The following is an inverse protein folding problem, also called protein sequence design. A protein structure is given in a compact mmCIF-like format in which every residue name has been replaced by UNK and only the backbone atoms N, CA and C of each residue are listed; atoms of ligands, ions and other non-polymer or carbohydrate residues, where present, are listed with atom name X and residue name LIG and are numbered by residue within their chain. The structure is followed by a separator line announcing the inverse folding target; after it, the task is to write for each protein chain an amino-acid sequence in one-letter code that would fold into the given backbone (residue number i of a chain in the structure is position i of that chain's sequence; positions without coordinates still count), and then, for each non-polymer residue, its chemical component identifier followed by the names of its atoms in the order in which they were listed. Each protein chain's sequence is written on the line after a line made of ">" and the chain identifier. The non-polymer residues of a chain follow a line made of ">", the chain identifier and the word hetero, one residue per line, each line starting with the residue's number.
data_IF_749564813483
#
_entry.id   IF_749564813483
#
_cell.length_a   1.000
_cell.length_b   1.000
_cell.length_c   1.000
_cell.angle_alpha   90.00
_cell.angle_beta   90.00
_cell.angle_gamma   90.00
#
_symmetry.space_group_name_H-M   'P 1'
#
loop_
_entity.id
_entity.type
_entity.pdbx_description
1 polymer ?
#
# COMPACT_ATOMS: atom_id res chain seq x y z
N UNK A 1 -6.31 17.75 3.72
CA UNK A 1 -7.11 17.85 2.68
C UNK A 1 -7.77 16.39 3.74
N UNK A 2 -9.31 16.13 3.95
CA UNK A 2 -10.02 15.45 4.54
C UNK A 2 -10.15 13.83 3.55
N UNK A 3 -9.72 12.61 3.82
CA UNK A 3 -10.44 11.93 3.03
C UNK A 3 -11.74 11.67 2.56
N UNK A 4 -11.96 11.51 1.11
CA UNK A 4 -13.48 11.38 0.83
C UNK A 4 -14.20 9.91 1.25
N UNK A 5 -14.99 10.16 1.86
CA UNK A 5 -16.05 8.79 2.34
C UNK A 5 -16.54 8.01 0.90
N UNK A 6 -16.64 7.03 0.91
CA UNK A 6 -17.51 6.16 -0.36
C UNK A 6 -18.79 6.74 -0.30
N UNK A 7 -19.61 7.27 -1.62
CA UNK A 7 -20.68 7.61 -2.14
C UNK A 7 -21.69 6.64 -1.13
N UNK A 8 -21.24 5.30 -1.46
CA UNK A 8 -22.29 4.46 -0.50
C UNK A 8 -21.42 3.61 0.27
N UNK A 9 -22.76 3.31 1.72
CA UNK A 9 -21.93 2.38 2.49
C UNK A 9 -21.51 1.25 1.99
N UNK A 10 -20.43 0.33 2.17
CA UNK A 10 -20.22 -0.31 1.49
C UNK A 10 -20.80 -1.65 2.18
N UNK A 11 -21.22 -2.64 0.29
CA UNK A 11 -22.04 -3.53 0.76
C UNK A 11 -21.05 -5.11 0.98
N UNK A 12 -21.30 -5.59 2.22
CA UNK A 12 -20.63 -7.19 2.07
C UNK A 12 -21.54 -8.39 1.51
N UNK A 13 -20.67 -8.83 0.68
CA UNK A 13 -21.05 -10.09 -0.29
C UNK A 13 -20.46 -10.69 0.06
N UNK A 14 -20.56 -12.08 -0.58
CA UNK A 14 -20.32 -13.54 -0.46
C UNK A 14 -18.75 -12.93 -2.09
N UNK A 15 -17.24 -13.52 -1.70
CA UNK A 15 -16.95 -13.28 -2.82
C UNK A 15 -16.91 -13.71 -4.31
N UNK A 16 -18.45 -15.37 -4.33
CA UNK A 16 -18.53 -15.44 -5.86
C UNK A 16 -19.54 -14.58 -6.22
N UNK A 17 -20.12 -13.40 -5.50
CA UNK A 17 -20.97 -12.54 -6.22
C UNK A 17 -20.44 -11.59 -6.37
N UNK A 18 -19.15 -10.85 -5.71
CA UNK A 18 -18.68 -9.43 -6.35
C UNK A 18 -18.47 -9.15 -7.73
N UNK A 19 -18.04 -10.57 -8.47
CA UNK A 19 -17.79 -9.68 -9.87
C UNK A 19 -19.11 -9.28 -10.48
N UNK A 20 -20.48 -10.56 -10.36
CA UNK A 20 -21.87 -10.23 -10.99
C UNK A 20 -22.66 -9.05 -10.56
N UNK A 21 -22.20 -8.19 -9.10
CA UNK A 21 -22.35 -7.11 -8.89
C UNK A 21 -21.55 -5.92 -9.38
N UNK A 22 -20.30 -5.98 -9.43
CA UNK A 22 -19.85 -5.36 -9.98
C UNK A 22 -20.28 -5.01 -11.88
N UNK A 23 -20.74 -5.83 -12.79
CA UNK A 23 -21.02 -5.89 -13.71
C UNK A 23 -22.60 -5.21 -13.55
N UNK A 24 -23.32 -5.52 -13.25
CA UNK A 24 -24.42 -5.21 -12.40
C UNK A 24 -24.51 -3.38 -12.34
N UNK A 25 -23.70 -3.06 -11.17
CA UNK A 25 -23.33 -1.68 -10.63
C UNK A 25 -22.73 -0.86 -12.15
N UNK A 26 -22.23 -1.04 -13.29
CA UNK A 26 -21.60 -0.32 -14.23
C UNK A 26 -22.32 -1.28 -15.61
N UNK A 27 -23.96 -1.38 -15.51
CA UNK A 27 -24.19 -2.20 -16.44
C UNK A 27 -25.24 -0.95 -17.57
N UNK A 28 -24.90 -0.59 -18.45
CA UNK A 28 -25.88 0.69 -18.93
C UNK A 28 -27.28 1.14 -18.64
N UNK A 29 -27.80 0.05 -18.00
CA UNK A 29 -29.23 0.58 -17.23
C UNK A 29 -29.17 1.15 -16.35
N UNK A 30 -28.43 0.92 -15.10
CA UNK A 30 -28.31 1.04 -13.90
C UNK A 30 -27.08 2.75 -13.76
N UNK A 31 -26.60 3.04 -15.16
CA UNK A 31 -25.86 4.07 -15.19
C UNK A 31 -26.75 5.34 -15.52
N UNK A 32 -27.86 5.26 -15.86
CA UNK A 32 -28.88 6.59 -16.03
C UNK A 32 -27.78 8.27 -16.33
N UNK A 33 -27.94 9.30 -15.78
CA UNK A 33 -27.18 10.26 -15.94
C UNK A 33 -26.15 10.74 -14.78
N UNK A 34 -25.65 9.55 -14.29
CA UNK A 34 -24.27 9.09 -13.62
C UNK A 34 -23.33 8.83 -14.14
N UNK A 35 -22.38 9.32 -14.33
CA UNK A 35 -21.34 9.21 -15.04
C UNK A 35 -20.80 8.13 -16.12
N UNK A 36 -20.40 7.80 -17.04
CA UNK A 36 -19.61 6.93 -17.65
C UNK A 36 -18.96 6.35 -16.08
N UNK A 37 -18.54 5.09 -15.79
CA UNK A 37 -17.63 4.76 -15.06
C UNK A 37 -16.35 4.87 -15.67
N UNK A 38 -15.21 4.98 -14.74
CA UNK A 38 -13.39 5.57 -15.00
C UNK A 38 -13.39 4.25 -16.23
N UNK A 39 -12.42 4.65 -16.80
CA UNK A 39 -11.68 3.33 -17.31
C UNK A 39 -10.15 3.28 -17.91
N UNK A 40 -9.26 4.17 -16.72
CA UNK A 40 -8.02 4.12 -16.51
C UNK A 40 -7.07 2.70 -15.82
N UNK A 41 -7.24 2.51 -14.89
CA UNK A 41 -6.23 1.83 -14.49
C UNK A 41 -7.14 0.95 -12.98
N UNK A 42 -6.32 -0.41 -13.01
CA UNK A 42 -7.01 -0.93 -11.39
C UNK A 42 -5.71 -0.66 -10.52
N UNK A 43 -5.64 -0.72 -9.53
CA UNK A 43 -5.17 -0.32 -8.20
C UNK A 43 -5.14 -1.69 -7.01
N UNK A 44 -4.56 -2.57 -7.09
CA UNK A 44 -4.54 -3.41 -5.52
C UNK A 44 -2.97 -3.18 -4.82
N UNK A 45 -3.91 -3.07 -3.48
CA UNK A 45 -3.32 -2.36 -2.54
C UNK A 45 -2.88 -3.91 -1.32
N UNK A 46 -2.08 -3.70 -1.13
CA UNK A 46 -1.68 -4.93 -0.44
C UNK A 46 -1.35 -3.83 1.14
N UNK A 47 -2.63 -4.04 2.25
CA UNK A 47 -2.64 -3.39 3.08
C UNK A 47 -2.45 -3.62 5.13
N UNK A 48 -1.81 -3.97 5.21
CA UNK A 48 -0.99 -5.24 6.35
C UNK A 48 -1.35 -4.11 7.91
N UNK A 49 -1.24 -2.54 7.43
CA UNK A 49 -1.03 -2.24 8.76
C UNK A 49 -0.48 -2.40 10.39
N UNK A 50 0.16 -3.62 10.27
CA UNK A 50 0.85 -4.27 11.51
C UNK A 50 0.67 -3.77 12.68
N UNK A 51 1.51 -2.60 12.60
CA UNK A 51 1.82 -1.77 13.37
C UNK A 51 0.49 -1.11 14.30
N UNK A 52 -0.43 -0.44 13.14
CA UNK A 52 -1.77 -0.23 13.61
C UNK A 52 -2.48 -0.73 14.70
N UNK A 53 -2.73 -1.87 13.89
CA UNK A 53 -3.33 -3.00 14.63
C UNK A 53 -2.77 -3.96 16.06
N UNK A 54 -1.46 -3.92 16.20
CA UNK A 54 -0.98 -4.06 17.08
C UNK A 54 -0.94 -3.23 18.47
N UNK A 55 -0.91 -1.80 17.97
CA UNK A 55 -1.22 -0.62 19.01
C UNK A 55 -2.70 -0.58 19.29
N UNK A 56 -3.15 -0.45 18.38
CA UNK A 56 -4.93 -0.30 19.08
C UNK A 56 -5.15 -1.80 19.50
N UNK A 57 -4.73 -2.67 19.77
CA UNK A 57 -5.12 -4.33 20.35
C UNK A 57 -4.28 -4.31 21.24
N UNK A 58 -3.24 -3.51 21.71
CA UNK A 58 -2.38 -3.13 23.14
C UNK A 58 -2.94 -2.34 23.93
N UNK A 59 -4.26 -1.61 23.55
CA UNK A 59 -4.48 -0.02 24.26
C UNK A 59 -3.79 1.02 24.08
N UNK A 60 -3.10 0.78 23.14
CA UNK A 60 -1.32 2.21 22.86
C UNK A 60 -1.87 3.08 21.81
N UNK A 61 -3.17 2.62 20.78
CA UNK A 61 -3.48 3.27 19.92
C UNK A 61 -5.41 3.78 20.04
N UNK A 62 -6.26 4.51 19.89
CA UNK A 62 -7.35 4.70 19.73
C UNK A 62 -8.15 5.02 18.72
N UNK A 63 -9.22 4.49 17.83
CA UNK A 63 -9.83 5.22 16.70
C UNK A 63 -9.29 3.79 15.82
N UNK A 64 -10.43 4.05 14.22
CA UNK A 64 -10.30 2.63 14.02
C UNK A 64 -9.06 2.65 13.13
N UNK A 65 -8.89 1.14 12.11
CA UNK A 65 -7.87 0.71 11.97
C UNK A 65 -7.91 1.32 10.72
N UNK A 66 -7.19 2.48 10.13
CA UNK A 66 -7.37 2.83 8.36
C UNK A 66 -6.38 2.47 7.88
N UNK A 67 -5.06 2.03 7.79
CA UNK A 67 -3.73 1.50 7.28
C UNK A 67 -3.09 2.83 6.91
N UNK A 68 -3.78 3.96 7.35
CA UNK A 68 -2.90 5.64 6.99
C UNK A 68 -2.14 6.02 7.98
N UNK A 69 -1.00 7.12 7.90
CA UNK A 69 -0.15 7.36 8.92
C UNK A 69 -0.72 8.34 9.15
N UNK A 70 -0.85 8.82 10.41
CA UNK A 70 -1.56 9.89 11.25
C UNK A 70 -0.40 10.36 12.23
N UNK A 71 -0.73 11.63 12.67
CA UNK A 71 0.04 12.20 13.98
C UNK A 71 0.11 11.35 15.32
N UNK A 72 -1.23 10.87 15.52
CA UNK A 72 -1.28 9.58 16.63
C UNK A 72 -0.74 8.20 16.54
N UNK A 73 -0.66 7.82 15.14
CA UNK A 73 -0.16 6.56 15.18
C UNK A 73 1.41 6.69 15.28
N UNK A 74 2.13 7.72 14.62
CA UNK A 74 3.47 7.95 14.99
C UNK A 74 3.59 7.96 16.31
N UNK A 75 3.19 8.85 16.92
CA UNK A 75 3.37 9.03 18.46
C UNK A 75 3.22 7.89 19.10
N UNK A 76 2.18 6.94 18.97
CA UNK A 76 2.41 5.85 20.12
C UNK A 76 3.52 4.75 19.43
N UNK A 77 3.79 4.41 18.11
CA UNK A 77 4.85 3.81 17.56
C UNK A 77 6.13 4.41 18.51
N UNK A 78 6.64 6.01 18.07
CA UNK A 78 7.51 6.17 18.93
C UNK A 78 7.57 5.89 20.47
N UNK A 79 6.61 5.90 20.69
CA UNK A 79 6.27 5.38 22.16
C UNK A 79 6.54 3.97 22.60
N UNK A 80 6.25 3.17 21.81
CA UNK A 80 6.89 2.11 21.92
C UNK A 80 8.34 1.77 21.64
N UNK A 81 8.72 2.23 21.07
CA UNK A 81 9.96 2.33 20.94
C UNK A 81 10.56 2.30 22.20
N UNK A 82 10.81 3.62 22.85
CA UNK A 82 10.96 4.07 24.40
C UNK A 82 10.97 2.91 25.39
N UNK A 83 9.60 2.38 25.51
CA UNK A 83 8.73 1.74 25.74
C UNK A 83 9.46 -0.02 26.23
N UNK A 84 10.00 -0.30 24.86
CA UNK A 84 10.70 -1.43 24.68
C UNK A 84 12.35 -1.39 24.54
N UNK A 85 13.07 -0.30 24.89
CA UNK A 85 14.28 0.00 25.24
C UNK A 85 14.83 -0.29 23.60
N UNK A 86 14.35 -0.35 22.61
CA UNK A 86 14.71 0.06 21.16
C UNK A 86 15.63 0.92 20.85
N UNK A 87 16.33 1.00 19.74
CA UNK A 87 17.45 1.83 19.31
C UNK A 87 16.37 3.45 18.69
N UNK A 88 16.52 4.86 19.45
CA UNK A 88 16.24 5.54 19.10
C UNK A 88 15.96 6.17 17.45
N UNK A 89 16.68 5.90 16.80
CA UNK A 89 16.97 5.38 15.57
C UNK A 89 15.43 4.48 14.92
N UNK A 90 15.43 3.67 15.72
CA UNK A 90 13.93 2.60 14.95
C UNK A 90 12.81 3.27 14.43
N UNK A 91 12.44 3.22 13.25
CA UNK A 91 11.16 3.99 12.72
C UNK A 91 10.21 3.05 13.63
N UNK A 92 9.22 3.70 13.94
CA UNK A 92 7.88 3.80 14.48
C UNK A 92 6.78 3.09 14.23
N UNK A 93 6.81 2.33 12.79
CA UNK A 93 6.48 1.30 12.57
C UNK A 93 7.04 0.18 11.90
N UNK A 94 8.20 0.22 12.28
CA UNK A 94 9.09 -1.11 12.20
C UNK A 94 8.52 -2.39 12.53
N UNK A 95 9.12 -3.44 11.78
CA UNK A 95 8.16 -4.74 12.33
C UNK A 95 9.20 -5.18 13.49
N UNK A 96 10.36 -4.41 14.56
CA UNK A 96 10.80 -4.82 15.80
C UNK A 96 9.11 -3.97 16.45
N UNK A 97 8.75 -2.72 15.98
CA UNK A 97 8.09 -2.12 16.85
C UNK A 97 6.98 -3.27 16.91
N UNK A 98 6.26 -3.47 16.11
CA UNK A 98 5.18 -4.45 16.12
C UNK A 98 5.26 -5.31 16.59
N UNK A 99 6.63 -6.57 16.18
CA UNK A 99 7.03 -7.76 17.35
C UNK A 99 6.74 -7.06 18.93
N UNK A 100 7.74 -6.06 19.62
CA UNK A 100 7.68 -5.43 21.13
C UNK A 100 6.31 -5.52 21.30
N UNK A 101 5.54 -5.01 20.26
CA UNK A 101 4.12 -4.50 20.69
C UNK A 101 3.04 -5.83 20.64
N UNK A 102 3.59 -6.95 19.94
CA UNK A 102 2.74 -7.97 19.64
C UNK A 102 3.04 -9.26 21.13
N UNK A 103 4.16 -8.86 21.33
CA UNK A 103 4.35 -9.53 22.96
C UNK A 103 3.52 -9.25 23.99
N UNK A 104 2.86 -7.79 23.97
CA UNK A 104 1.80 -7.51 25.26
C UNK A 104 0.60 -7.78 25.50
N UNK A 105 0.28 -7.71 26.36
CA UNK A 105 -1.26 -8.18 26.67
C UNK A 105 -2.31 -7.26 26.32
N UNK A 106 -3.33 -7.64 25.68
CA UNK A 106 -4.53 -6.66 25.07
C UNK A 106 -5.60 -7.38 24.22
N UNK A 107 -6.75 -7.15 24.44
CA UNK A 107 -7.81 -7.65 23.35
C UNK A 107 -8.73 -6.01 22.88
N UNK A 108 -8.26 -4.89 22.40
CA UNK A 108 -8.77 -4.32 22.81
C UNK A 108 -9.54 -4.31 20.46
N UNK A 109 -10.78 -3.93 20.34
CA UNK A 109 -11.08 -4.28 18.65
C UNK A 109 -11.61 -2.95 18.55
N UNK A 110 -11.60 -2.69 17.01
CA UNK A 110 -11.60 -1.34 16.57
C UNK A 110 -12.32 -2.06 14.99
N UNK A 111 -13.06 -0.67 14.88
CA UNK A 111 -13.73 -0.94 13.37
C UNK A 111 -12.56 -0.91 12.25
N UNK A 112 -12.60 -1.98 11.12
CA UNK A 112 -11.51 -1.84 10.69
C UNK A 112 -12.37 -0.92 9.20
N UNK A 113 -11.45 0.56 9.07
CA UNK A 113 -12.03 0.99 7.60
C UNK A 113 -10.52 1.06 6.79
N UNK A 114 -9.95 0.24 6.28
CA UNK A 114 -8.78 0.05 5.32
C UNK A 114 -9.47 -0.32 4.28
N UNK A 115 -9.40 0.38 2.94
CA UNK A 115 -10.13 0.34 1.82
C UNK A 115 -11.00 1.24 1.61
N UNK A 116 -11.93 1.43 2.84
CA UNK A 116 -12.65 2.44 2.66
C UNK A 116 -12.87 4.08 2.29
N UNK A 117 -11.25 4.61 2.89
CA UNK A 117 -10.74 5.86 2.59
C UNK A 117 -10.06 6.11 1.51
N UNK A 118 -10.33 6.79 0.35
CA UNK A 118 -9.93 7.37 -0.45
C UNK A 118 -8.94 8.73 -0.58
N UNK A 119 -7.81 8.70 -0.81
CA UNK A 119 -6.90 9.40 -0.67
C UNK A 119 -7.46 10.73 -2.15
N UNK A 120 -7.86 12.11 -1.38
CA UNK A 120 -8.38 13.17 -2.73
C UNK A 120 -7.27 12.68 -4.38
N UNK A 121 -5.98 12.39 -4.45
CA UNK A 121 -4.81 12.56 -4.91
C UNK A 121 -5.17 11.38 -5.91
N UNK A 122 -5.22 10.22 -5.27
CA UNK A 122 -5.42 9.12 -5.77
C UNK A 122 -6.95 9.17 -6.79
N UNK A 123 -7.64 9.71 -6.07
CA UNK A 123 -9.38 10.02 -6.68
C UNK A 123 -9.18 10.78 -7.96
N UNK A 124 -8.27 11.90 -8.58
CA UNK A 124 -7.71 12.71 -9.25
C UNK A 124 -7.09 11.86 -10.57
N UNK A 125 -6.71 10.77 -9.98
CA UNK A 125 -6.33 9.76 -10.93
C UNK A 125 -7.19 9.38 -12.07
N UNK A 126 -8.35 8.94 -11.03
CA UNK A 126 -9.77 8.38 -11.64
C UNK A 126 -9.74 6.76 -12.28
N UNK A 127 -9.00 6.29 -11.11
CA UNK A 127 -8.82 4.49 -10.91
C UNK A 127 -10.60 4.00 -11.58
N UNK A 128 -10.59 3.38 -12.23
CA UNK A 128 -11.66 2.33 -12.50
C UNK A 128 -12.04 1.25 -11.37
N UNK A 129 -10.83 0.68 -10.32
CA UNK A 129 -11.43 -0.22 -8.94
C UNK A 129 -10.14 -0.21 -8.29
N UNK A 130 -10.49 -0.04 -7.47
CA UNK A 130 -9.55 0.04 -5.88
C UNK A 130 -9.73 -1.22 -5.52
N UNK A 131 -8.62 -2.03 -4.94
CA UNK A 131 -8.78 -3.89 -4.50
C UNK A 131 -7.75 -3.61 -3.12
N UNK A 132 -8.49 -3.29 -1.92
CA UNK A 132 -7.63 -3.54 -0.71
C UNK A 132 -7.28 -4.83 -0.57
N UNK A 133 -6.35 -5.67 -0.35
CA UNK A 133 -6.26 -6.87 0.60
C UNK A 133 -5.88 -6.37 2.08
N UNK A 134 -6.89 -6.66 2.75
CA UNK A 134 -6.51 -5.88 4.17
C UNK A 134 -6.14 -7.30 5.35
N UNK A 135 -5.26 -7.55 5.43
CA UNK A 135 -5.08 -9.43 6.65
C UNK A 135 -4.73 -8.81 7.79
N UNK A 136 -5.71 -9.58 8.75
CA UNK A 136 -5.94 -9.20 10.08
C UNK A 136 -4.61 -10.30 10.97
N UNK A 137 -4.56 -9.64 12.46
CA UNK A 137 -3.60 -10.26 12.88
C UNK A 137 -4.38 -11.41 13.75
N UNK A 138 -5.36 -11.60 13.92
CA UNK A 138 -6.53 -12.77 13.88
C UNK A 138 -6.31 -13.47 12.24
N UNK A 139 -5.52 -14.78 12.57
CA UNK A 139 -5.30 -15.54 11.65
C UNK A 139 -6.64 -16.59 11.52
N UNK A 140 -7.57 -16.61 12.30
CA UNK A 140 -8.76 -17.37 12.39
C UNK A 140 -9.87 -16.44 11.40
N UNK A 141 -9.69 -15.33 10.97
CA UNK A 141 -10.65 -14.32 10.87
C UNK A 141 -10.75 -14.65 9.35
N UNK A 142 -12.43 -15.31 9.34
CA UNK A 142 -12.73 -15.51 7.50
C UNK A 142 -12.73 -14.04 7.04
N UNK A 143 -12.79 -15.20 5.36
CA UNK A 143 -12.61 -13.65 4.78
C UNK A 143 -14.19 -12.82 4.52
N UNK A 144 -13.59 -11.83 4.59
CA UNK A 144 -14.50 -10.60 4.75
C UNK A 144 -14.89 -9.73 3.33
N UNK A 145 -15.79 -9.92 2.27
CA UNK A 145 -15.53 -8.77 1.14
C UNK A 145 -16.42 -8.17 0.80
N UNK A 146 -15.73 -6.24 1.10
CA UNK A 146 -17.01 -5.54 1.25
C UNK A 146 -16.76 -4.64 -0.78
N UNK A 147 -17.64 -4.42 -0.88
CA UNK A 147 -17.75 -3.57 -2.14
C UNK A 147 -18.66 -2.08 -1.95
N UNK A 148 -18.07 -0.75 -2.89
CA UNK A 148 -18.35 0.26 -2.90
C UNK A 148 -18.43 0.68 -3.84
N UNK A 149 -19.66 1.79 -5.01
CA UNK A 149 -19.29 2.46 -5.22
C UNK A 149 -18.57 3.66 -5.13
N UNK A 150 -17.77 4.33 -5.90
CA UNK A 150 -17.00 5.45 -5.06
C UNK A 150 -17.49 6.34 -6.46
N UNK A 151 -17.40 7.94 -6.25
CA UNK A 151 -17.48 8.90 -7.06
C UNK A 151 -16.64 9.87 -6.89
N UNK A 152 -15.81 10.65 -7.25
CA UNK A 152 -15.03 12.14 -6.77
C UNK A 152 -15.56 13.11 -6.50
N UNK A 153 -16.25 13.76 -5.34
CA UNK A 153 -16.67 15.15 -6.00
C UNK A 153 -16.34 15.87 -6.51
N UNK A 154 -17.23 16.64 -7.34
CA UNK A 154 -17.06 17.91 -8.39
C UNK A 154 -16.27 18.78 -7.58
N UNK A 155 -15.29 19.03 -8.09
CA UNK A 155 -14.30 20.67 -7.53
C UNK A 155 -15.55 21.66 -8.25
N UNK A 156 -15.35 22.69 -7.38
CA UNK A 156 -16.36 23.62 -8.00
C UNK A 156 -15.56 24.33 -9.68
N UNK A 157 -16.34 23.75 -10.66
CA UNK A 157 -15.23 23.58 -11.61
C UNK A 157 -15.86 22.67 -12.73
N UNK A 158 -17.17 22.14 -12.37
CA UNK A 158 -17.74 21.41 -13.43
C UNK A 158 -17.63 20.36 -14.54
N UNK A 159 -16.60 19.80 -13.55
CA UNK A 159 -15.45 18.19 -14.43
C UNK A 159 -16.12 17.62 -14.21
N UNK A 160 -16.78 16.48 -15.21
CA UNK A 160 -17.63 14.83 -15.27
C UNK A 160 -16.52 13.99 -14.65
N UNK A 161 -16.37 14.13 -13.23
CA UNK A 161 -15.77 13.14 -12.50
C UNK A 161 -16.47 11.55 -12.84
N UNK A 162 -15.16 10.88 -13.31
CA UNK A 162 -15.55 9.52 -13.46
C UNK A 162 -15.79 8.94 -12.39
N UNK A 163 -16.95 8.09 -11.98
CA UNK A 163 -17.02 7.10 -10.41
C UNK A 163 -16.33 5.42 -11.25
N UNK A 164 -15.51 5.36 -9.75
CA UNK A 164 -14.88 3.93 -10.12
C UNK A 164 -15.66 3.26 -8.58
N UNK A 165 -14.83 2.04 -8.78
CA UNK A 165 -15.18 0.67 -7.28
C UNK A 165 -14.09 0.81 -6.61
N UNK A 166 -14.39 0.56 -5.19
CA UNK A 166 -14.00 -0.25 -4.20
C UNK A 166 -14.24 -1.73 -3.94
N UNK A 167 -13.17 -2.48 -3.69
CA UNK A 167 -13.12 -3.95 -3.49
C UNK A 167 -12.03 -3.91 -2.20
N UNK A 168 -12.77 -4.70 -0.86
CA UNK A 168 -12.19 -5.02 0.28
C UNK A 168 -12.00 -5.97 0.68
N UNK A 169 -10.83 -6.68 0.56
CA UNK A 169 -10.63 -8.72 1.12
C UNK A 169 -9.99 -8.40 2.67
N UNK A 170 -10.82 -9.43 3.14
CA UNK A 170 -10.18 -8.25 4.90
C UNK A 170 -10.32 -10.34 5.42
N UNK A 171 -9.12 -10.57 6.13
CA UNK A 171 -9.29 -11.87 6.76
C UNK A 171 -8.11 -12.30 7.00
N UNK A 172 -8.11 -13.37 7.45
CA UNK A 172 -6.46 -14.07 8.42
C UNK A 172 -5.91 -14.76 6.83
N UNK A 173 -4.33 -14.39 7.18
CA UNK A 173 -3.49 -14.80 6.26
C UNK A 173 -3.93 -15.76 5.38
N UNK A 174 -4.49 -17.32 5.85
CA UNK A 174 -5.00 -18.60 5.30
C UNK A 174 -6.72 -17.80 3.82
N UNK A 175 -7.49 -17.38 4.93
CA UNK A 175 -8.46 -17.06 4.59
C UNK A 175 -8.15 -16.13 3.24
N UNK A 176 -7.61 -14.77 3.19
CA UNK A 176 -7.32 -14.45 1.90
C UNK A 176 -6.36 -15.08 1.03
N UNK A 177 -5.04 -15.78 1.30
CA UNK A 177 -4.44 -16.44 0.37
C UNK A 177 -5.32 -17.73 -0.45
N UNK A 178 -6.34 -18.58 0.22
CA UNK A 178 -7.74 -18.89 -0.16
C UNK A 178 -8.29 -18.05 -1.72
N UNK A 179 -8.83 -16.99 -0.88
CA UNK A 179 -9.98 -15.95 -1.94
C UNK A 179 -9.10 -15.07 -2.55
N UNK A 180 -7.90 -15.24 -3.02
CA UNK A 180 -7.56 -14.43 -4.16
C UNK A 180 -7.49 -14.69 -5.53
N UNK A 181 -8.50 -16.09 -5.79
CA UNK A 181 -9.01 -16.67 -7.14
C UNK A 181 -10.25 -15.37 -7.73
N UNK A 182 -10.78 -14.85 -6.94
CA UNK A 182 -11.56 -13.32 -6.86
C UNK A 182 -11.11 -12.83 -7.49
N UNK A 183 -9.91 -12.52 -7.77
CA UNK A 183 -8.94 -10.97 -8.19
C UNK A 183 -8.73 -11.07 -9.87
N UNK A 184 -8.68 -12.55 -10.69
CA UNK A 184 -8.85 -13.17 -12.16
C UNK A 184 -10.14 -12.07 -12.32
N UNK A 185 -11.30 -12.37 -12.59
CA UNK A 185 -12.54 -11.80 -12.58
C UNK A 185 -12.26 -9.73 -12.78
N UNK A 186 -11.82 -9.43 -11.32
CA UNK A 186 -12.01 -8.51 -11.16
C UNK A 186 -10.67 -7.05 -11.71
N UNK A 187 -9.73 -8.08 -12.34
CA UNK A 187 -8.80 -7.76 -12.92
C UNK A 187 -8.24 -7.90 -14.46
N UNK A 188 -9.80 -7.51 -15.63
CA UNK A 188 -9.25 -7.52 -17.06
C UNK A 188 -8.23 -7.41 -17.77
N UNK A 189 -7.60 -8.09 -18.44
CA UNK A 189 -6.42 -8.10 -19.00
C UNK A 189 -6.45 -6.59 -20.18
N UNK A 190 -7.83 -6.19 -20.18
CA UNK A 190 -7.92 -4.71 -21.40
C UNK A 190 -7.77 -3.68 -20.42
N UNK A 191 -7.43 -3.45 -19.13
CA UNK A 191 -6.60 -2.97 -18.08
C UNK A 191 -5.37 -2.68 -17.27
N UNK A 192 -4.42 -1.56 -17.81
CA UNK A 192 -3.17 -1.30 -16.43
C UNK A 192 -3.79 -1.64 -14.99
N UNK A 193 -3.25 -2.67 -14.69
CA UNK A 193 -3.38 -2.89 -13.34
C UNK A 193 -2.02 -2.56 -12.89
N UNK A 194 -1.71 -2.16 -11.52
CA UNK A 194 -1.19 -1.71 -10.37
C UNK A 194 -0.90 -2.56 -9.34
N UNK A 195 -0.03 -2.81 -8.60
CA UNK A 195 0.04 -3.55 -7.50
C UNK A 195 1.13 -2.76 -6.68
N UNK A 196 0.24 -2.11 -5.55
CA UNK A 196 1.19 -1.40 -4.40
C UNK A 196 1.26 -2.10 -3.09
N UNK A 197 2.68 -2.65 -2.78
CA UNK A 197 3.08 -3.68 -1.60
C UNK A 197 3.19 -3.24 -0.60
N UNK A 198 2.42 -2.05 -0.06
CA UNK A 198 2.30 -0.82 1.73
C UNK A 198 2.57 -2.05 2.78
N UNK A 199 3.94 -2.70 2.77
CA UNK A 199 4.44 -3.38 3.94
C UNK A 199 5.87 -4.26 3.54
N UNK A 200 5.55 -4.96 4.83
CA UNK A 200 7.25 -5.25 4.55
C UNK A 200 7.31 -6.39 3.04
N UNK A 201 8.57 -6.52 2.45
CA UNK A 201 8.94 -6.79 1.31
C UNK A 201 8.87 -8.67 1.41
N UNK A 202 9.05 -8.87 2.22
CA UNK A 202 9.69 -10.22 3.01
C UNK A 202 8.24 -10.69 3.91
N UNK A 203 7.51 -9.70 3.96
CA UNK A 203 6.32 -10.67 4.62
C UNK A 203 5.43 -11.86 4.24
N UNK A 204 5.32 -11.61 2.79
CA UNK A 204 4.09 -12.64 2.48
C UNK A 204 4.55 -12.97 0.69
N UNK A 205 6.17 -13.77 0.78
CA UNK A 205 6.52 -13.60 -0.74
C UNK A 205 5.75 -14.58 -1.69
N UNK A 206 4.66 -15.36 -1.38
CA UNK A 206 3.99 -16.29 -2.42
C UNK A 206 2.97 -15.49 -2.57
N UNK A 207 2.12 -14.71 -1.81
CA UNK A 207 1.58 -13.46 -2.32
C UNK A 207 1.66 -12.82 -3.32
N UNK A 208 2.88 -11.70 -2.67
CA UNK A 208 3.47 -10.92 -3.83
C UNK A 208 3.82 -11.53 -5.59
N UNK A 209 4.27 -12.86 -5.27
CA UNK A 209 4.20 -13.62 -6.51
C UNK A 209 2.75 -13.81 -7.28
N UNK A 210 2.01 -14.31 -6.63
CA UNK A 210 0.76 -14.32 -7.20
C UNK A 210 -0.34 -13.22 -7.45
N UNK A 211 0.08 -11.95 -6.81
CA UNK A 211 -0.02 -10.99 -6.96
C UNK A 211 0.13 -10.07 -8.23
N UNK A 212 1.52 -10.41 -8.70
CA UNK A 212 2.45 -10.19 -9.55
C UNK A 212 2.76 -10.81 -11.41
N UNK A 213 2.23 -12.23 -10.60
CA UNK A 213 2.00 -13.06 -11.95
C UNK A 213 1.96 -12.56 -13.16
N UNK A 214 1.15 -12.01 -13.50
CA UNK A 214 0.54 -10.88 -14.68
C UNK A 214 1.48 -10.17 -14.48
N UNK A 215 1.59 -9.28 -15.93
CA UNK A 215 2.61 -8.32 -16.19
C UNK A 215 1.57 -6.58 -15.69
N UNK A 216 1.84 -6.48 -14.87
CA UNK A 216 1.45 -5.58 -13.31
C UNK A 216 2.19 -4.79 -13.02
N UNK A 217 2.38 -3.18 -13.21
CA UNK A 217 3.59 -2.65 -12.80
C UNK A 217 3.03 -2.98 -10.80
N UNK A 218 4.43 -3.12 -10.15
CA UNK A 218 5.08 -3.24 -9.25
C UNK A 218 5.04 -2.01 -8.07
N UNK A 219 4.16 -1.78 -7.27
CA UNK A 219 5.12 -0.53 -6.76
C UNK A 219 5.29 -0.98 -5.17
N UNK A 220 6.69 -0.53 -5.21
CA UNK A 220 7.52 -1.25 -3.00
C UNK A 220 8.04 -0.31 -2.61
N UNK A 221 8.50 -0.24 -1.56
CA UNK A 221 9.35 0.53 -0.96
C UNK A 221 10.57 -0.04 -0.28
N UNK A 222 11.53 -0.19 -0.48
CA UNK A 222 12.98 -1.14 -0.36
C UNK A 222 13.50 -0.14 1.06
N UNK A 223 12.78 0.36 1.66
CA UNK A 223 12.95 1.00 3.03
C UNK A 223 12.09 -0.01 3.83
N UNK A 224 11.46 -0.77 3.72
CA UNK A 224 10.23 -1.74 4.30
C UNK A 224 11.00 -3.15 4.16
N UNK A 225 11.82 -3.49 4.85
CA UNK A 225 12.98 -5.10 4.31
C UNK A 225 14.26 -5.19 4.73
N UNK A 226 14.54 -6.61 4.44
CA UNK A 226 16.18 -6.76 4.58
C UNK A 226 16.64 -6.26 3.41
N UNK A 227 17.61 -5.04 3.29
CA UNK A 227 18.15 -4.40 2.15
C UNK A 227 18.97 -5.43 1.16
N UNK A 228 19.39 -6.85 1.49
CA UNK A 228 19.81 -7.52 0.37
C UNK A 228 18.83 -8.12 -0.21
N UNK A 229 17.69 -8.66 0.70
CA UNK A 229 16.83 -9.05 -0.21
C UNK A 229 16.06 -8.19 -0.64
N UNK A 230 15.38 -7.34 -0.76
CA UNK A 230 15.05 -6.00 -1.13
C UNK A 230 15.62 -5.43 -2.82
N UNK A 231 17.31 -5.97 -2.47
CA UNK A 231 18.33 -6.02 -3.46
C UNK A 231 17.70 -7.00 -5.05
N UNK A 232 18.00 -8.30 -4.40
CA UNK A 232 17.73 -9.45 -4.59
C UNK A 232 16.00 -9.69 -5.94
N UNK A 233 15.46 -9.30 -5.34
CA UNK A 233 13.77 -8.99 -5.83
C UNK A 233 14.01 -7.90 -6.71
N UNK A 234 14.24 -6.50 -6.20
CA UNK A 234 14.54 -5.98 -7.45
C UNK A 234 15.11 -6.16 -8.82
N UNK A 235 16.12 -6.86 -8.60
CA UNK A 235 17.27 -7.24 -10.13
C UNK A 235 16.37 -8.11 -10.53
N UNK A 236 15.59 -9.39 -9.27
CA UNK A 236 15.79 -10.16 -10.42
C UNK A 236 13.98 -10.20 -11.33
N UNK A 237 13.22 -8.83 -10.96
CA UNK A 237 12.02 -7.97 -11.55
C UNK A 237 12.46 -7.35 -12.40
N UNK A 238 13.06 -6.57 -12.32
CA UNK A 238 13.89 -6.01 -13.82
C UNK A 238 14.53 -6.42 -14.89
N UNK A 239 15.29 -7.66 -14.54
CA UNK A 239 15.36 -8.95 -15.25
C UNK A 239 14.31 -9.66 -16.16
N UNK A 240 13.17 -9.63 -15.36
CA UNK A 240 12.46 -10.45 -16.15
C UNK A 240 11.37 -9.61 -17.30
N UNK A 241 11.81 -8.08 -16.88
CA UNK A 241 11.18 -7.07 -17.58
C UNK A 241 9.51 -6.51 -16.99
N UNK A 242 9.68 -6.99 -15.54
CA UNK A 242 8.38 -6.49 -14.87
C UNK A 242 9.09 -5.17 -14.92
N UNK A 243 7.82 -3.93 -14.97
CA UNK A 243 7.88 -2.95 -14.48
C UNK A 243 7.85 -2.28 -13.18
N UNK A 244 8.91 -1.86 -12.11
CA UNK A 244 9.04 -1.52 -10.88
C UNK A 244 8.97 0.20 -10.80
N UNK A 245 8.15 0.24 -9.84
CA UNK A 245 8.72 1.52 -9.05
C UNK A 245 8.86 1.51 -7.38
N UNK A 246 10.11 2.17 -6.88
CA UNK A 246 10.24 1.93 -6.34
C UNK A 246 10.07 3.22 -4.90
N UNK A 247 9.40 3.24 -3.90
CA UNK A 247 10.01 4.37 -3.35
C UNK A 247 10.72 5.21 -2.55
N UNK A 248 11.38 4.00 -2.50
CA UNK A 248 12.63 4.59 -1.55
C UNK A 248 13.79 5.00 -2.75
N UNK A 249 13.82 4.64 -3.65
CA UNK A 249 14.36 5.20 -5.08
C UNK A 249 14.16 6.37 -5.09
N UNK A 250 12.62 6.74 -5.28
CA UNK A 250 12.18 8.15 -5.10
C UNK A 250 12.69 8.93 -3.74
N UNK A 251 12.64 8.83 -2.89
CA UNK A 251 12.85 9.41 -1.68
C UNK A 251 14.78 9.79 -1.85
N UNK A 252 15.27 9.27 -2.69
CA UNK A 252 16.87 9.06 -2.55
C UNK A 252 17.11 10.18 -3.47
N UNK A 253 16.26 10.47 -4.71
CA UNK A 253 16.03 11.72 -5.81
C UNK A 253 17.28 12.75 -5.64
N UNK A 254 16.63 13.02 -4.04
CA UNK A 254 17.59 14.73 -3.77
C UNK A 254 19.11 14.38 -3.83
N UNK A 255 19.40 13.46 -2.81
CA UNK A 255 20.69 12.86 -2.82
C UNK A 255 21.60 12.06 -4.34
N UNK A 256 21.30 11.69 -4.87
CA UNK A 256 21.37 11.22 -6.18
C UNK A 256 21.52 12.56 -7.64
N UNK A 257 20.60 13.15 -7.19
CA UNK A 257 20.81 14.47 -8.25
C UNK A 257 22.01 15.10 -7.30
N UNK A 258 21.98 15.43 -6.08
CA UNK A 258 23.29 15.99 -5.40
C UNK A 258 24.52 15.81 -5.75
N UNK A 259 24.80 14.23 -6.08
CA UNK A 259 25.87 13.60 -5.68
C UNK A 259 25.89 13.32 -7.26
N UNK A 260 25.42 13.47 -8.10
CA UNK A 260 25.42 13.71 -9.79
C UNK A 260 25.71 15.26 -10.59
N UNK A 261 25.65 16.23 -9.25
CA UNK A 261 26.02 17.14 -9.69
C UNK A 261 27.07 17.85 -9.76
N UNK A 262 27.69 17.25 -8.88
CA UNK A 262 29.53 17.10 -8.78
C UNK A 262 30.47 16.71 -10.12
N UNK A 263 29.71 16.35 -11.21
CA UNK A 263 30.14 15.20 -11.91
C UNK A 263 29.37 15.77 -13.24
N UNK A 264 28.66 16.84 -13.17
CA UNK A 264 28.02 17.67 -14.34
C UNK A 264 29.20 18.22 -15.27
N UNK A 265 29.84 18.98 -14.62
CA UNK A 265 31.21 19.49 -15.26
C UNK A 265 32.03 18.36 -16.54
N UNK A 266 31.68 18.67 -18.03
CA UNK A 266 32.82 18.06 -18.48
C UNK A 266 34.12 17.36 -18.12
N UNK A 267 34.86 18.78 -17.79
CA UNK A 267 36.45 18.20 -16.96
C UNK A 267 36.19 17.42 -15.94
N UNK A 268 35.01 17.08 -14.95
CA UNK A 268 34.83 16.03 -14.12
C UNK A 268 34.43 14.33 -14.18
N UNK A 269 33.63 14.34 -15.32
CA UNK A 269 32.99 13.30 -15.45
C UNK A 269 34.09 12.02 -15.71
N UNK A 270 35.49 12.23 -16.06
CA UNK A 270 36.64 11.16 -16.43
C UNK A 270 36.75 10.33 -14.75
N UNK A 271 36.55 11.90 -13.71
CA UNK A 271 36.50 11.09 -12.58
C UNK A 271 35.46 9.71 -12.07
N UNK A 272 34.20 9.54 -12.87
CA UNK A 272 33.51 8.67 -12.50
C UNK A 272 34.11 7.67 -12.53
N UNK A 273 34.95 7.03 -13.49
CA UNK A 273 35.71 6.03 -13.68
C UNK A 273 36.66 5.49 -12.75
N UNK A 274 36.96 6.80 -12.20
CA UNK A 274 38.16 6.47 -11.07
C UNK A 274 37.36 6.05 -9.59
N UNK A 275 35.87 5.88 -9.19
CA UNK A 275 35.31 5.48 -8.24
C UNK A 275 35.14 4.48 -7.85
N UNK A 276 36.32 4.37 -6.93
CA UNK A 276 35.90 2.55 -6.01
C UNK A 276 35.57 2.35 -5.24
N UNK A 277 35.09 3.39 -4.09
CA UNK A 277 34.70 3.52 -2.63
C UNK A 277 33.76 4.17 -2.43
N UNK A 278 32.30 4.30 -1.47
CA UNK A 278 31.76 5.31 -1.42
C UNK A 278 31.32 5.04 0.33
N UNK A 279 32.21 5.75 0.83
CA UNK A 279 31.90 6.47 2.03
C UNK A 279 30.96 6.90 2.62
N UNK A 280 29.27 6.60 3.45
CA UNK A 280 28.51 7.02 3.83
C UNK A 280 28.25 6.77 5.45
N UNK A 281 28.84 7.92 5.97
CA UNK A 281 28.47 8.16 7.34
C UNK A 281 26.78 8.96 7.69
N UNK A 282 26.15 8.03 8.51
CA UNK A 282 24.76 8.24 9.05
C UNK A 282 24.83 8.36 10.40
N UNK A 283 23.77 9.08 10.91
CA UNK A 283 23.65 9.45 12.24
C UNK A 283 22.61 8.22 12.45
N UNK A 284 23.48 7.35 13.48
CA UNK A 284 22.18 6.38 13.67
C UNK A 284 22.72 4.84 13.25
N UNK A 285 22.40 3.84 13.43
CA UNK A 285 22.07 1.96 13.07
C UNK A 285 21.17 2.17 12.00
N UNK A 286 20.70 2.94 11.67
CA UNK A 286 19.32 2.64 10.51
C UNK A 286 19.84 3.32 8.63
N UNK A 287 19.84 2.16 7.67
CA UNK A 287 20.41 3.25 6.40
C UNK A 287 18.94 4.00 5.87
N UNK A 288 20.01 5.18 5.83
CA UNK A 288 19.17 6.73 5.61
C UNK A 288 17.31 6.09 5.30
N UNK A 289 16.30 6.13 5.85
CA UNK A 289 15.48 6.28 5.19
C UNK A 289 15.22 7.93 4.69
N UNK A 290 15.73 8.49 3.69
CA UNK A 290 15.70 9.13 3.22
C UNK A 290 14.41 10.01 3.42
N UNK A 291 14.76 11.66 4.51
CA UNK A 291 13.27 12.45 4.61
C UNK A 291 13.06 12.89 2.89
#
# INVERSE_FOLDING_TARGET
>A
MSPQLTLQTPLELAPAEVPHYLEQLWSPEQQGSTGTGANTFCLLIWQPAWAEQQLIRSGRLSGPITGQQSAPLIAAGRQAVLDADLPLSTPPLDGAVVKAVADLEGQANAEDLRGQYIDPALSALMPRRLITLAPTIDAAQPLETLVAAYCPLPEEGGGTAACGDVVVLRGGHGALHEGLSILDPLLPESMPAWVWWNGCIDEAPELMQRLTSAPRRLIIDTALGDPHQCLELLRHRVESGQAVNDLNWLRLRSWRETLAMVFDPPQRRDALSHITRLDIDVEGHHPAQGC
#
